data_IF_540087267035
#
_entry.id   IF_540087267035
#
_cell.length_a   1.000
_cell.length_b   1.000
_cell.length_c   1.000
_cell.angle_alpha   90.00
_cell.angle_beta   90.00
_cell.angle_gamma   90.00
#
_symmetry.space_group_name_H-M   'P 1'
#
loop_
_entity.id
_entity.type
_entity.pdbx_description
1 polymer ?
#
# COMPACT_ATOMS: atom_id res chain seq x y z
N UNK A 1 -5.42 -15.29 20.03
CA UNK A 1 -6.48 -15.06 18.73
C UNK A 1 -5.40 -13.52 18.69
N UNK A 2 -4.73 -13.65 17.00
CA UNK A 2 -3.96 -12.45 16.49
C UNK A 2 -5.39 -11.73 15.89
N UNK A 3 -5.47 -10.54 15.97
CA UNK A 3 -6.26 -9.09 15.10
C UNK A 3 -5.65 -9.29 14.09
N UNK A 4 -5.07 -9.18 13.80
CA UNK A 4 -4.18 -9.17 12.43
C UNK A 4 -4.91 -10.24 11.07
N UNK A 5 -5.27 -11.25 12.32
CA UNK A 5 -5.89 -12.21 11.07
C UNK A 5 -7.96 -12.53 11.32
N UNK A 6 -7.80 -10.89 11.25
CA UNK A 6 -9.32 -10.73 11.57
C UNK A 6 -9.57 -10.95 9.82
N UNK A 7 -10.79 -11.75 10.01
CA UNK A 7 -11.28 -11.40 8.42
C UNK A 7 -11.48 -10.33 7.58
N UNK A 8 -12.08 -9.38 8.85
CA UNK A 8 -12.13 -8.09 7.67
C UNK A 8 -10.81 -7.44 7.52
N UNK A 9 -10.11 -7.39 8.57
CA UNK A 9 -8.85 -7.04 8.42
C UNK A 9 -7.87 -7.07 6.83
N UNK A 10 -7.81 -8.71 6.73
CA UNK A 10 -7.42 -9.08 6.02
C UNK A 10 -7.85 -8.58 4.51
N UNK A 11 -9.19 -9.01 4.53
CA UNK A 11 -10.32 -8.50 3.03
C UNK A 11 -9.76 -7.12 2.98
N UNK A 12 -9.78 -6.23 3.73
CA UNK A 12 -9.60 -4.80 3.63
C UNK A 12 -7.81 -4.76 2.92
N UNK A 13 -7.09 -5.35 3.69
CA UNK A 13 -5.64 -5.19 3.07
C UNK A 13 -5.40 -5.82 1.85
N UNK A 14 -5.85 -7.02 1.31
CA UNK A 14 -6.11 -7.42 0.36
C UNK A 14 -6.74 -6.61 -0.51
N UNK A 15 -7.76 -5.59 -0.41
CA UNK A 15 -8.31 -4.56 -1.33
C UNK A 15 -7.64 -3.38 -1.86
N UNK A 16 -6.87 -3.40 -0.42
CA UNK A 16 -5.87 -2.15 -0.43
C UNK A 16 -4.85 -2.04 -1.28
N UNK A 17 -3.93 -3.47 -1.09
CA UNK A 17 -3.03 -3.60 -2.01
C UNK A 17 -3.23 -3.40 -3.85
N UNK A 18 -4.41 -4.33 -4.05
CA UNK A 18 -4.96 -4.72 -5.25
C UNK A 18 -5.01 -3.04 -5.79
N UNK A 19 -6.01 -2.76 -5.17
CA UNK A 19 -6.12 -0.79 -5.44
C UNK A 19 -4.68 -0.11 -5.88
N UNK A 20 -3.65 0.08 -4.98
CA UNK A 20 -2.65 0.25 -5.31
C UNK A 20 -1.51 -0.17 -6.28
N UNK A 21 -2.08 -1.34 -6.75
CA UNK A 21 -1.07 -1.70 -7.72
C UNK A 21 -2.32 -1.77 -9.13
N UNK A 22 -3.36 -1.58 -9.22
CA UNK A 22 -3.99 -1.31 -10.45
C UNK A 22 -3.86 0.31 -10.40
N UNK A 23 -3.46 0.96 -9.89
CA UNK A 23 -3.18 2.48 -9.77
C UNK A 23 -1.69 2.58 -10.17
N UNK A 24 -0.80 1.95 -9.87
CA UNK A 24 0.70 2.15 -9.70
C UNK A 24 0.84 2.45 -11.39
N UNK A 25 1.87 3.56 -11.52
CA UNK A 25 2.63 3.97 -10.47
C UNK A 25 1.74 5.31 -9.64
N UNK A 26 0.91 5.58 -10.20
CA UNK A 26 -0.06 6.66 -10.03
C UNK A 26 -0.13 6.84 -8.44
N UNK A 27 0.17 8.17 -7.66
CA UNK A 27 -0.29 8.65 -6.82
C UNK A 27 -2.29 8.75 -6.60
N UNK A 28 -2.39 8.28 -5.56
CA UNK A 28 -3.91 8.23 -5.15
C UNK A 28 -4.26 8.37 -3.55
N UNK A 29 -5.06 9.49 -3.65
CA UNK A 29 -5.20 10.67 -2.55
C UNK A 29 -5.90 9.43 -1.15
N UNK A 30 -5.07 9.68 0.02
CA UNK A 30 -5.44 8.60 1.18
C UNK A 30 -6.97 8.47 1.70
N UNK A 31 -7.63 9.69 1.01
CA UNK A 31 -9.48 9.70 1.26
C UNK A 31 -9.84 9.29 0.33
N UNK A 32 -9.77 9.02 -0.91
CA UNK A 32 -9.91 8.52 -1.63
C UNK A 32 -10.10 6.43 -2.27
N UNK A 33 -8.81 6.62 -1.24
CA UNK A 33 -8.81 4.69 -0.70
C UNK A 33 -9.44 4.47 0.73
N UNK A 34 -9.60 5.23 1.05
CA UNK A 34 -10.65 5.66 2.54
C UNK A 34 -12.20 4.99 2.36
N UNK A 35 -12.48 6.21 1.39
CA UNK A 35 -13.56 5.94 0.61
C UNK A 35 -14.14 4.78 0.02
N UNK A 36 -13.19 4.37 -0.88
CA UNK A 36 -13.65 3.33 -1.92
C UNK A 36 -14.01 1.85 -0.81
N UNK A 37 -12.93 2.00 0.42
CA UNK A 37 -12.04 0.77 1.33
C UNK A 37 -13.66 1.08 2.08
N UNK A 38 -14.60 1.96 2.56
CA UNK A 38 -15.38 2.10 3.49
C UNK A 38 -14.80 2.34 5.09
N UNK A 39 -13.88 3.02 5.17
CA UNK A 39 -12.67 2.62 6.20
C UNK A 39 -11.96 4.04 6.66
N UNK A 40 -11.79 4.41 8.04
CA UNK A 40 -11.52 6.05 7.98
C UNK A 40 -9.75 6.04 7.55
N UNK A 41 -9.21 7.63 7.66
CA UNK A 41 -8.62 7.80 7.10
C UNK A 41 -7.25 6.69 7.91
N UNK A 42 -7.10 6.97 9.44
CA UNK A 42 -6.23 6.39 9.86
C UNK A 42 -6.22 5.18 10.10
N UNK A 43 -7.24 4.28 9.95
CA UNK A 43 -7.18 2.61 9.51
C UNK A 43 -6.67 2.31 8.22
N UNK A 44 -6.87 3.51 7.19
CA UNK A 44 -5.86 3.14 5.95
C UNK A 44 -4.75 2.97 6.20
N UNK A 45 -4.19 4.23 7.24
CA UNK A 45 -2.49 4.28 7.05
C UNK A 45 -1.94 3.39 7.82
N UNK A 46 -2.96 2.71 8.53
CA UNK A 46 -2.17 2.01 9.49
C UNK A 46 -2.23 0.61 8.70
N UNK A 47 -3.38 0.51 8.00
CA UNK A 47 -3.04 -0.92 6.72
C UNK A 47 -2.14 -0.74 5.99
N UNK A 48 -1.32 0.61 5.89
CA UNK A 48 -0.23 0.97 4.13
C UNK A 48 0.88 0.35 5.03
N UNK A 49 0.83 0.66 6.67
CA UNK A 49 2.11 -0.62 7.15
C UNK A 49 2.46 -1.96 6.68
N UNK A 50 1.36 -2.14 7.07
CA UNK A 50 1.10 -3.72 6.53
C UNK A 50 1.57 -4.37 4.83
N UNK A 51 0.67 -3.18 4.56
CA UNK A 51 0.83 -3.71 2.99
C UNK A 51 2.30 -2.96 2.42
N UNK A 52 2.98 -1.88 3.49
CA UNK A 52 4.40 -1.69 2.96
C UNK A 52 5.80 -3.03 3.27
N UNK A 53 5.06 -3.39 4.35
CA UNK A 53 5.74 -4.35 4.68
C UNK A 53 6.18 -5.93 3.43
N UNK A 54 4.49 -5.85 3.40
CA UNK A 54 4.09 -7.11 2.51
C UNK A 54 4.53 -6.89 0.96
N UNK A 55 4.49 -5.66 0.26
CA UNK A 55 5.37 -5.62 -0.93
C UNK A 55 6.45 -5.31 -1.10
N UNK A 56 7.28 -5.16 0.12
CA UNK A 56 8.22 -5.31 0.00
C UNK A 56 9.42 -6.46 -0.42
N UNK A 57 8.97 -7.69 -0.13
CA UNK A 57 8.84 -8.57 -0.09
C UNK A 57 9.26 -8.80 -1.89
N UNK A 58 8.21 -7.85 -2.60
CA UNK A 58 8.24 -8.22 -4.47
C UNK A 58 9.06 -7.02 -4.41
N UNK A 59 10.14 -6.16 -3.73
CA UNK A 59 10.61 -5.10 -4.39
C UNK A 59 10.01 -4.24 -4.65
N UNK A 60 8.81 -3.71 -4.16
CA UNK A 60 7.85 -2.92 -4.68
C UNK A 60 7.87 -1.94 -3.38
N UNK A 61 7.79 -0.45 -3.65
CA UNK A 61 8.31 0.16 -2.42
C UNK A 61 6.36 1.10 -2.75
N UNK A 62 6.01 1.35 -1.50
CA UNK A 62 4.93 1.99 -0.80
C UNK A 62 5.48 3.37 -0.54
N UNK A 63 4.37 4.77 -1.47
CA UNK A 63 5.34 5.51 -0.86
C UNK A 63 4.29 6.66 -0.46
N UNK A 64 4.11 7.62 0.80
CA UNK A 64 3.12 7.82 1.27
C UNK A 64 3.40 9.54 1.38
N UNK A 65 3.44 10.22 -0.09
CA UNK A 65 4.02 11.75 0.17
C UNK A 65 3.04 12.70 1.01
N UNK A 66 3.67 13.95 1.42
CA UNK A 66 3.60 14.87 2.30
C UNK A 66 2.03 15.03 2.34
N UNK A 67 1.50 14.97 0.68
CA UNK A 67 0.31 15.03 0.39
C UNK A 67 -0.85 14.33 0.73
N UNK A 68 -0.78 13.41 1.35
CA UNK A 68 -0.83 12.26 1.86
C UNK A 68 -1.73 11.63 0.88
N UNK A 69 -0.81 11.26 -0.39
CA UNK A 69 -1.27 11.00 -1.59
C UNK A 69 -0.08 9.23 -1.51
N UNK A 70 -0.55 8.23 -2.18
CA UNK A 70 -0.36 6.91 -1.67
C UNK A 70 -0.03 6.53 -2.94
N UNK A 71 1.44 5.72 -4.05
CA UNK A 71 1.58 5.33 -4.81
C UNK A 71 2.91 4.04 -4.43
N UNK A 72 2.32 2.93 -5.38
CA UNK A 72 3.34 2.18 -5.29
C UNK A 72 4.26 2.04 -6.46
N UNK A 73 5.20 1.63 -6.30
CA UNK A 73 6.21 1.31 -7.32
C UNK A 73 7.24 0.42 -7.18
N UNK A 74 7.83 0.44 -8.45
CA UNK A 74 9.10 -0.66 -8.15
C UNK A 74 10.04 -0.46 -7.83
N UNK A 75 11.36 -1.09 -6.69
CA UNK A 75 12.01 -0.44 -6.09
C UNK A 75 13.04 -0.51 -7.31
N UNK A 76 13.97 0.01 -7.62
CA UNK A 76 14.90 0.37 -8.69
C UNK A 76 16.23 -0.11 -7.86
N UNK A 77 16.66 -0.98 -8.40
CA UNK A 77 17.67 -2.16 -8.16
C UNK A 77 18.79 -1.83 -9.41
N UNK A 78 20.11 -0.85 -8.80
CA UNK A 78 20.73 -0.49 -9.86
C UNK A 78 21.75 -1.70 -10.30
N UNK A 79 21.80 -2.29 -11.29
CA UNK A 79 22.62 -2.97 -11.98
C UNK A 79 23.70 -2.26 -13.14
N UNK A 80 23.87 -1.04 -12.41
CA UNK A 80 24.79 0.12 -13.25
C UNK A 80 26.25 -0.63 -13.04
N UNK A 81 26.39 -1.07 -11.91
CA UNK A 81 27.94 -1.71 -11.50
C UNK A 81 27.89 -3.09 -12.21
N UNK A 82 27.21 -3.37 -12.66
CA UNK A 82 27.09 -4.61 -13.14
C UNK A 82 27.80 -4.65 -14.77
N UNK A 83 29.01 -5.12 -14.94
CA UNK A 83 29.84 -4.66 -16.17
C UNK A 83 28.48 -5.81 -17.55
#
# INVERSE_FOLDING_TARGET
MIKDQDPQTVKRRTHLTLLLIVHAPKHVPLTELAATLGAENDTVRHDLNWVSDFLAHYNLVVDLSVDQQVAVYGRRIIYSEQP
#
